data_IF_248927944459
#
_entry.id   IF_248927944459
#
_cell.length_a   1.000
_cell.length_b   1.000
_cell.length_c   1.000
_cell.angle_alpha   90.00
_cell.angle_beta   90.00
_cell.angle_gamma   90.00
#
_symmetry.space_group_name_H-M   'P 1'
#
loop_
_entity.id
_entity.type
_entity.pdbx_description
1 polymer ?
#
# COMPACT_ATOMS: atom_id res chain seq x y z
N UNK A 1 14.43 -23.36 -4.56
CA UNK A 1 13.17 -22.81 -4.55
C UNK A 1 13.28 -21.54 -4.35
N UNK A 2 13.65 -20.43 -5.38
CA UNK A 2 13.30 -19.19 -5.76
C UNK A 2 12.76 -18.54 -6.72
N UNK A 3 12.29 -19.62 -7.39
CA UNK A 3 11.04 -18.89 -8.29
C UNK A 3 9.70 -18.47 -8.41
N UNK A 4 9.22 -19.44 -7.17
CA UNK A 4 7.71 -19.51 -6.43
C UNK A 4 7.79 -17.90 -5.82
N UNK A 5 9.13 -17.32 -4.45
CA UNK A 5 9.00 -16.42 -3.91
C UNK A 5 9.13 -14.93 -5.29
N UNK A 6 9.81 -15.24 -6.03
CA UNK A 6 9.56 -14.37 -7.44
C UNK A 6 8.06 -13.97 -7.64
N UNK A 7 8.38 -14.94 -8.47
CA UNK A 7 6.35 -14.98 -8.97
C UNK A 7 5.13 -14.36 -7.69
N UNK A 8 5.31 -14.77 -6.74
CA UNK A 8 4.23 -14.26 -5.11
C UNK A 8 4.67 -12.70 -4.82
N UNK A 9 5.77 -12.34 -4.88
CA UNK A 9 6.43 -11.18 -4.92
C UNK A 9 5.55 -10.50 -6.01
N UNK A 10 6.27 -10.22 -7.42
CA UNK A 10 5.82 -9.80 -8.41
C UNK A 10 4.20 -9.60 -8.83
N UNK A 11 3.45 -10.32 -8.50
CA UNK A 11 2.14 -10.70 -8.09
C UNK A 11 1.36 -9.75 -7.45
N UNK A 12 2.07 -9.55 -5.82
CA UNK A 12 1.68 -8.65 -5.04
C UNK A 12 2.08 -7.08 -5.78
N UNK A 13 3.16 -7.13 -5.64
CA UNK A 13 3.82 -5.54 -6.54
C UNK A 13 2.76 -4.99 -7.37
N UNK A 14 2.17 -5.45 -8.35
CA UNK A 14 1.66 -5.51 -9.61
C UNK A 14 -0.28 -5.20 -9.24
N UNK A 15 -0.32 -6.05 -8.50
CA UNK A 15 -2.02 -5.76 -7.26
C UNK A 15 -1.73 -4.34 -6.90
N UNK A 16 -0.76 -3.94 -6.26
CA UNK A 16 -0.97 -2.90 -5.16
C UNK A 16 -0.96 -1.74 -6.44
N UNK A 17 0.06 -2.01 -7.30
CA UNK A 17 0.18 -1.09 -8.47
C UNK A 17 -1.21 -0.82 -9.14
N UNK A 18 -2.14 -1.79 -9.60
CA UNK A 18 -3.42 -1.71 -10.08
C UNK A 18 -4.67 -1.02 -9.02
N UNK A 19 -4.39 -1.30 -7.66
CA UNK A 19 -4.86 -0.64 -6.81
C UNK A 19 -4.76 0.83 -6.56
N UNK A 20 -3.10 1.59 -6.64
CA UNK A 20 -3.21 2.67 -7.14
C UNK A 20 -3.52 3.50 -7.84
N UNK A 21 -3.51 2.83 -8.93
CA UNK A 21 -4.46 3.26 -10.31
C UNK A 21 -5.76 3.89 -10.27
N UNK A 22 -6.27 2.54 -9.56
CA UNK A 22 -7.77 2.82 -9.22
C UNK A 22 -7.86 4.04 -8.47
N UNK A 23 -7.45 4.31 -7.43
CA UNK A 23 -7.72 5.44 -6.64
C UNK A 23 -6.78 6.67 -6.86
N UNK A 24 -6.27 6.91 -7.85
CA UNK A 24 -5.98 8.20 -8.53
C UNK A 24 -7.28 8.14 -9.49
N UNK A 25 -7.72 7.00 -10.23
CA UNK A 25 -8.58 7.40 -11.44
C UNK A 25 -10.06 7.95 -10.57
N UNK A 26 -10.50 7.72 -9.24
CA UNK A 26 -11.21 8.18 -8.71
C UNK A 26 -11.49 9.22 -7.39
N UNK A 27 -10.00 9.64 -7.79
CA UNK A 27 -9.51 11.02 -6.77
C UNK A 27 -10.88 11.93 -7.00
N UNK A 28 -11.26 12.10 -5.72
CA UNK A 28 -11.93 13.28 -5.79
C UNK A 28 -10.98 14.27 -4.80
N UNK A 29 -10.80 15.91 -5.71
CA UNK A 29 -10.17 16.68 -4.79
C UNK A 29 -11.05 16.82 -3.69
N UNK A 30 -12.42 17.22 -3.49
CA UNK A 30 -12.66 17.74 -2.30
C UNK A 30 -13.00 17.04 -1.23
N UNK A 31 -12.03 15.47 -1.12
CA UNK A 31 -11.98 14.59 -0.28
C UNK A 31 -10.46 13.91 -0.46
N UNK A 32 -9.91 15.00 0.27
CA UNK A 32 -8.24 14.47 -0.03
C UNK A 32 -7.77 13.47 1.26
N UNK A 33 -8.53 13.39 2.48
CA UNK A 33 -8.28 12.50 3.70
C UNK A 33 -8.21 10.98 3.46
N UNK A 34 -9.87 10.80 2.58
CA UNK A 34 -10.02 9.68 1.52
C UNK A 34 -8.37 9.16 0.91
N UNK A 35 -8.21 9.67 0.00
CA UNK A 35 -7.51 9.41 -1.09
C UNK A 35 -5.84 8.93 -0.16
N UNK A 36 -5.42 9.55 0.91
CA UNK A 36 -4.02 9.62 2.03
C UNK A 36 -4.43 8.10 2.80
N UNK A 37 -5.71 7.84 3.14
CA UNK A 37 -6.28 6.44 3.72
C UNK A 37 -6.17 5.49 3.15
N UNK A 38 -6.58 5.46 1.33
CA UNK A 38 -6.90 4.41 0.54
C UNK A 38 -5.44 4.50 0.19
N UNK A 39 -4.31 5.30 -0.32
CA UNK A 39 -2.96 4.86 -0.17
C UNK A 39 -2.56 3.92 0.60
N UNK A 40 -2.33 3.94 1.76
CA UNK A 40 -2.32 3.35 3.11
C UNK A 40 -2.61 2.08 2.95
N UNK A 41 -4.28 1.86 2.67
CA UNK A 41 -4.76 0.32 2.44
C UNK A 41 -3.71 -0.23 1.51
N UNK A 42 -3.35 0.36 0.07
CA UNK A 42 -3.45 -0.17 -0.91
C UNK A 42 -1.60 -1.18 -1.02
N UNK A 43 -0.76 0.10 0.06
CA UNK A 43 0.37 -0.35 0.83
C UNK A 43 0.62 -1.21 1.72
N UNK A 44 -0.31 -1.24 2.29
CA UNK A 44 -0.61 -2.36 3.73
C UNK A 44 -0.62 -3.66 3.09
N UNK A 45 -1.02 -4.06 1.87
CA UNK A 45 -0.88 -5.08 0.81
C UNK A 45 0.46 -5.79 0.60
N UNK A 46 1.22 -4.87 0.90
CA UNK A 46 2.87 -5.54 0.28
C UNK A 46 3.39 -5.49 1.73
N UNK A 47 2.70 -5.21 3.13
CA UNK A 47 3.47 -5.61 4.63
C UNK A 47 4.44 -3.88 4.30
N UNK A 48 3.76 -3.49 4.12
CA UNK A 48 4.83 -1.59 3.97
C UNK A 48 3.67 -0.65 4.79
N UNK A 49 4.23 -0.27 6.07
CA UNK A 49 3.72 0.54 6.46
C UNK A 49 4.34 1.81 6.80
N UNK A 50 3.98 2.71 7.20
CA UNK A 50 4.61 4.20 7.53
C UNK A 50 5.02 4.70 8.63
N UNK A 51 6.63 4.54 8.15
CA UNK A 51 7.21 4.92 9.64
C UNK A 51 6.34 5.85 10.80
N UNK A 52 5.90 6.52 10.43
CA UNK A 52 4.58 7.24 11.70
C UNK A 52 4.10 6.61 12.51
N UNK A 53 3.39 5.15 11.63
CA UNK A 53 2.13 3.89 12.41
C UNK A 53 3.88 3.03 13.04
N UNK A 54 4.76 2.95 12.69
CA UNK A 54 6.19 2.26 13.83
C UNK A 54 6.19 3.54 15.16
N UNK A 55 6.46 4.78 14.96
CA UNK A 55 6.19 5.62 15.85
C UNK A 55 5.47 5.15 17.53
N UNK A 56 4.83 4.31 17.22
CA UNK A 56 3.77 3.90 18.67
C UNK A 56 4.53 2.73 18.99
N UNK A 57 5.76 1.49 18.39
CA UNK A 57 5.92 0.63 18.43
C UNK A 57 7.59 0.51 19.17
N UNK A 58 8.17 1.72 19.87
CA UNK A 58 9.70 1.88 20.41
C UNK A 58 9.63 2.73 21.91
N UNK A 59 8.38 2.60 23.10
CA UNK A 59 8.90 2.50 24.25
C UNK A 59 8.86 1.11 24.92
N UNK A 60 9.80 1.03 24.89
CA UNK A 60 10.38 -0.46 25.71
C UNK A 60 11.64 -0.30 26.36
#
# INVERSE_FOLDING_TARGET
MTDTQIYTATDRYNRTVDQLEAIARDFDPERPDDLRTQIIEALGGLDIWPMSALAGQDDG
#
